data_IF_477297226541
#
_entry.id   IF_477297226541
#
_cell.length_a   1.000
_cell.length_b   1.000
_cell.length_c   1.000
_cell.angle_alpha   90.00
_cell.angle_beta   90.00
_cell.angle_gamma   90.00
#
_symmetry.space_group_name_H-M   'P 1'
#
loop_
_entity.id
_entity.type
_entity.pdbx_description
1 polymer ?
#
# COMPACT_ATOMS: atom_id res chain seq x y z
N UNK A 1 -1.19 -20.01 -26.21
CA UNK A 1 -1.03 -20.67 -25.25
C UNK A 1 -0.25 -19.26 -24.05
N UNK A 2 -0.88 -19.58 -22.86
CA UNK A 2 -0.61 -18.55 -21.40
C UNK A 2 0.87 -18.54 -21.35
N UNK A 3 1.62 -17.50 -21.23
CA UNK A 3 2.93 -17.43 -20.84
C UNK A 3 2.56 -16.95 -19.23
N UNK A 4 2.64 -17.40 -17.95
CA UNK A 4 2.63 -17.52 -16.86
C UNK A 4 4.09 -16.86 -16.81
N UNK A 5 3.75 -15.24 -17.49
CA UNK A 5 4.92 -14.79 -16.50
C UNK A 5 4.92 -14.92 -14.94
N UNK A 6 6.13 -15.19 -14.56
CA UNK A 6 6.09 -15.11 -12.75
C UNK A 6 5.79 -14.03 -12.25
N UNK A 7 4.58 -13.71 -11.65
CA UNK A 7 4.09 -12.84 -11.13
C UNK A 7 5.02 -12.43 -9.69
N UNK A 8 5.74 -11.50 -9.79
CA UNK A 8 6.62 -11.18 -8.43
C UNK A 8 5.40 -10.95 -7.76
N UNK A 9 4.99 -11.54 -6.36
CA UNK A 9 4.17 -11.51 -5.43
C UNK A 9 4.09 -9.98 -5.01
N UNK A 10 3.38 -9.14 -4.14
CA UNK A 10 2.78 -8.30 -3.72
C UNK A 10 3.40 -8.83 -1.79
N UNK A 11 4.07 -8.45 -1.20
CA UNK A 11 4.62 -8.81 -0.04
C UNK A 11 4.51 -7.68 1.22
N UNK A 12 3.57 -7.81 1.80
CA UNK A 12 3.61 -6.35 3.07
C UNK A 12 3.91 -7.39 4.09
N UNK A 13 4.87 -6.63 5.16
CA UNK A 13 5.15 -7.17 7.03
C UNK A 13 4.91 -5.91 7.70
N UNK A 14 4.03 -6.77 8.98
CA UNK A 14 3.84 -6.20 9.94
C UNK A 14 4.97 -5.95 11.16
N UNK A 15 5.66 -5.27 10.95
CA UNK A 15 7.16 -5.09 12.06
C UNK A 15 6.25 -4.36 13.02
N UNK A 16 6.85 -4.40 14.45
CA UNK A 16 6.02 -4.23 15.60
C UNK A 16 7.80 -3.90 16.58
N UNK A 17 7.86 -2.70 17.15
CA UNK A 17 8.61 -2.30 18.05
C UNK A 17 8.43 -2.37 19.40
N UNK A 18 8.36 -3.59 20.41
CA UNK A 18 7.42 -3.97 20.92
C UNK A 18 7.24 -3.28 22.31
N UNK A 19 8.74 -2.23 22.87
CA UNK A 19 9.26 -1.57 24.03
C UNK A 19 7.98 -0.21 23.50
N UNK A 20 7.65 0.14 22.51
CA UNK A 20 6.67 1.27 22.08
C UNK A 20 5.44 1.00 21.84
N UNK A 21 5.04 -0.01 21.14
CA UNK A 21 4.06 -0.02 20.65
C UNK A 21 3.39 0.24 19.65
N UNK A 22 4.88 0.04 18.88
CA UNK A 22 4.60 1.38 17.47
C UNK A 22 4.68 0.02 16.57
N UNK A 23 4.18 -0.05 15.45
CA UNK A 23 3.56 -0.92 14.39
C UNK A 23 4.51 -0.21 13.16
N UNK A 24 4.82 -1.26 12.26
CA UNK A 24 5.34 -0.62 11.23
C UNK A 24 4.60 -1.26 9.74
N UNK A 25 4.62 -0.92 8.68
CA UNK A 25 3.91 -1.34 7.51
C UNK A 25 5.24 -1.28 6.76
N UNK A 26 5.36 -2.81 6.66
CA UNK A 26 7.44 -2.83 5.48
C UNK A 26 6.78 -3.35 4.11
N UNK A 27 7.18 -2.95 2.75
CA UNK A 27 7.08 -3.24 1.40
C UNK A 27 8.13 -4.51 1.92
N UNK A 28 7.87 -5.51 1.06
CA UNK A 28 8.70 -6.28 0.66
C UNK A 28 9.14 -6.29 -0.55
N UNK A 29 9.95 -7.09 -1.22
CA UNK A 29 10.62 -7.44 -2.40
C UNK A 29 11.50 -6.36 -3.23
N UNK A 30 11.90 -5.31 -2.29
CA UNK A 30 12.88 -3.85 -2.81
C UNK A 30 11.25 -3.15 -3.42
N UNK A 31 10.45 -3.32 -2.74
CA UNK A 31 8.73 -2.37 -3.13
C UNK A 31 9.09 -1.19 -2.62
N UNK A 32 8.15 -0.22 -2.78
CA UNK A 32 8.45 1.23 -2.15
C UNK A 32 6.83 1.13 -1.44
N UNK A 33 6.78 2.34 -0.24
CA UNK A 33 5.89 2.32 0.41
C UNK A 33 5.82 3.71 0.94
N UNK A 34 4.34 4.64 0.40
CA UNK A 34 3.87 5.60 1.28
C UNK A 34 2.83 5.40 1.81
N UNK A 35 2.81 6.46 2.94
CA UNK A 35 1.56 6.68 3.71
C UNK A 35 1.10 8.07 3.26
N UNK A 36 -0.35 7.95 3.05
CA UNK A 36 -1.22 8.79 2.05
C UNK A 36 -2.28 9.66 3.31
N UNK A 37 -1.63 9.82 4.14
CA UNK A 37 -2.53 9.74 5.55
C UNK A 37 -3.97 9.49 5.79
N UNK A 38 -4.51 10.03 6.70
CA UNK A 38 -6.55 9.76 6.94
C UNK A 38 -7.03 9.87 6.22
N UNK A 39 -8.05 8.45 5.73
CA UNK A 39 -8.82 8.41 4.72
C UNK A 39 -10.45 8.13 4.81
N UNK A 40 -11.66 8.37 4.53
CA UNK A 40 -12.80 7.87 4.86
C UNK A 40 -13.20 6.44 4.05
N UNK A 41 -12.24 6.08 3.05
CA UNK A 41 -13.07 5.00 2.14
C UNK A 41 -11.01 4.90 1.53
N UNK A 42 -10.97 3.89 1.20
CA UNK A 42 -10.33 3.21 0.25
C UNK A 42 -10.01 3.53 -0.86
N UNK A 43 -11.46 4.13 -1.79
CA UNK A 43 -11.27 4.72 -2.72
C UNK A 43 -11.12 6.08 -2.92
N UNK A 44 -10.65 6.75 -1.77
CA UNK A 44 -10.33 8.18 -2.27
C UNK A 44 -8.88 8.63 -2.20
N UNK A 45 -8.42 7.61 -2.68
CA UNK A 45 -6.55 7.04 -3.25
C UNK A 45 -7.31 6.95 -4.53
N UNK A 46 -7.10 8.07 -5.91
CA UNK A 46 -7.42 8.07 -6.80
C UNK A 46 -5.83 8.07 -7.64
N UNK A 47 -4.52 8.21 -6.89
CA UNK A 47 -3.74 8.35 -8.03
C UNK A 47 -1.99 7.81 -6.34
N UNK A 48 -0.80 7.02 -7.56
CA UNK A 48 -0.09 7.19 -6.92
C UNK A 48 0.67 8.07 -6.79
N UNK A 49 1.39 9.07 -6.27
CA UNK A 49 2.16 9.95 -5.53
C UNK A 49 3.63 9.70 -6.68
N UNK A 50 3.83 10.77 -6.84
CA UNK A 50 5.07 10.92 -8.08
C UNK A 50 6.46 10.70 -7.05
N UNK A 51 6.55 11.42 -5.69
CA UNK A 51 7.57 11.51 -5.02
C UNK A 51 6.81 11.39 -3.50
N UNK A 52 7.77 11.18 -2.34
CA UNK A 52 7.66 10.91 -1.30
C UNK A 52 7.77 9.61 -0.27
N UNK A 53 8.48 8.79 -1.23
CA UNK A 53 8.18 7.15 -1.13
C UNK A 53 8.87 7.13 0.14
N UNK A 54 8.70 5.90 0.89
CA UNK A 54 9.83 5.61 2.27
C UNK A 54 11.02 5.48 1.72
N UNK A 55 12.46 5.94 2.00
CA UNK A 55 13.31 5.52 1.84
C UNK A 55 13.76 4.29 2.47
N UNK A 56 13.39 3.99 3.76
CA UNK A 56 13.37 3.05 4.10
C UNK A 56 12.56 1.76 4.17
N UNK A 57 11.55 1.41 2.92
CA UNK A 57 10.90 0.67 2.90
C UNK A 57 9.30 0.22 3.50
N UNK A 58 9.84 1.28 4.99
CA UNK A 58 8.48 0.89 5.88
C UNK A 58 7.58 2.37 6.14
N UNK A 59 7.07 2.38 6.89
CA UNK A 59 6.16 3.24 7.14
C UNK A 59 5.61 3.42 8.33
N UNK A 60 4.91 3.92 9.24
CA UNK A 60 4.50 3.65 10.83
C UNK A 60 2.86 3.46 10.37
N UNK A 61 2.61 2.56 11.00
CA UNK A 61 1.22 1.85 10.90
C UNK A 61 0.24 2.52 11.70
N UNK A 62 -0.87 3.43 10.92
CA UNK A 62 -1.67 4.15 12.00
C UNK A 62 -3.35 3.57 11.67
N UNK A 63 -4.07 3.32 12.99
CA UNK A 63 -5.40 3.42 12.06
C UNK A 63 -6.20 4.39 11.27
N UNK A 64 -6.74 3.95 10.75
CA UNK A 64 -7.49 5.07 9.48
C UNK A 64 -6.72 5.86 8.34
N UNK A 65 -5.31 5.24 8.25
CA UNK A 65 -4.52 5.81 7.43
C UNK A 65 -4.51 4.97 6.05
N UNK A 66 -4.30 5.58 4.90
CA UNK A 66 -4.07 5.15 3.70
C UNK A 66 -3.08 4.96 3.35
N UNK A 67 -2.35 3.78 2.41
CA UNK A 67 -0.70 3.40 2.28
C UNK A 67 -0.92 3.51 0.76
N UNK A 68 -0.05 3.81 -0.07
CA UNK A 68 0.54 3.37 -1.20
C UNK A 68 1.32 2.62 -1.53
N UNK A 69 1.99 1.44 -1.91
CA UNK A 69 2.59 0.42 -2.45
C UNK A 69 2.56 0.71 -3.97
N UNK A 70 4.45 1.32 -4.32
CA UNK A 70 4.78 0.89 -5.89
C UNK A 70 5.37 -0.51 -5.71
N UNK A 71 5.01 -1.55 -6.49
CA UNK A 71 5.86 -2.78 -6.81
C UNK A 71 6.99 -2.75 -7.62
N UNK A 72 8.28 -3.16 -7.69
CA UNK A 72 9.15 -3.53 -8.40
C UNK A 72 9.75 -3.47 -9.69
N UNK A 73 8.23 -4.47 -10.08
CA UNK A 73 7.42 -4.71 -11.50
C UNK A 73 6.96 -3.41 -11.99
N UNK A 74 6.51 -2.34 -11.35
CA UNK A 74 6.23 -1.15 -11.98
C UNK A 74 4.31 -1.28 -11.91
N UNK A 75 3.72 -1.63 -10.62
CA UNK A 75 2.74 -1.88 -10.14
C UNK A 75 2.08 -0.87 -9.20
N UNK A 76 0.87 -0.83 -8.94
CA UNK A 76 0.42 -0.17 -7.74
C UNK A 76 -0.97 -0.71 -7.13
N UNK A 77 -0.48 -0.69 -5.49
CA UNK A 77 -1.72 -1.31 -4.54
C UNK A 77 -1.91 0.25 -3.75
N UNK A 78 -3.31 0.24 -2.94
CA UNK A 78 -3.68 0.76 -1.99
C UNK A 78 -4.14 -0.19 -0.86
N UNK A 79 -3.82 0.46 0.17
CA UNK A 79 -4.32 -0.11 1.46
C UNK A 79 -4.89 0.85 1.99
N UNK A 80 -5.73 0.50 3.12
CA UNK A 80 -6.32 1.40 4.36
C UNK A 80 -6.27 0.40 5.56
N UNK A 81 -5.49 0.96 7.03
CA UNK A 81 -5.77 0.20 8.00
C UNK A 81 -7.24 0.49 8.62
N UNK A 82 -7.91 -0.50 8.86
CA UNK A 82 -9.13 -0.35 9.69
C UNK A 82 -8.94 -0.30 11.21
N UNK A 83 -7.95 -1.34 11.62
CA UNK A 83 -7.94 -1.33 13.33
C UNK A 83 -6.34 -2.35 13.31
N UNK A 84 -5.72 -1.55 13.95
CA UNK A 84 -4.37 -2.65 15.11
C UNK A 84 -4.76 -3.10 16.29
N UNK A 85 -4.84 -4.52 16.36
CA UNK A 85 -4.22 -5.23 17.50
C UNK A 85 -2.66 -5.50 17.86
N UNK A 86 -2.55 -6.13 18.55
CA UNK A 86 -1.25 -6.54 19.41
C UNK A 86 -0.31 -7.58 18.31
N UNK A 87 -0.96 -8.08 17.59
CA UNK A 87 -0.27 -9.34 16.91
C UNK A 87 -1.05 -9.14 15.83
N UNK A 88 -2.02 -8.07 14.88
CA UNK A 88 -2.32 -8.37 13.91
C UNK A 88 -3.15 -7.18 13.20
N UNK A 89 -3.29 -6.70 12.11
CA UNK A 89 -3.87 -5.79 11.41
C UNK A 89 -5.51 -6.03 10.73
N UNK A 90 -6.21 -5.00 10.96
CA UNK A 90 -7.58 -5.21 9.79
C UNK A 90 -7.57 -4.64 8.44
N UNK A 91 -7.68 -4.62 7.47
CA UNK A 91 -7.31 -3.52 6.50
C UNK A 91 -8.28 -4.13 5.18
N UNK A 92 -8.63 -2.85 4.28
CA UNK A 92 -8.80 -2.95 3.12
C UNK A 92 -8.02 -2.64 2.31
N UNK A 93 -8.03 -3.67 0.87
CA UNK A 93 -6.85 -3.07 0.14
C UNK A 93 -7.25 -3.28 -1.00
N UNK A 94 -6.31 -2.70 -2.46
CA UNK A 94 -6.74 -2.64 -4.11
C UNK A 94 -5.37 -3.25 -4.79
N UNK A 95 -5.44 -3.92 -5.57
CA UNK A 95 -3.91 -3.70 -6.69
C UNK A 95 -4.48 -3.52 -8.08
N UNK A 96 -3.29 -3.18 -8.85
CA UNK A 96 -3.61 -2.99 -9.76
C UNK A 96 -2.82 -3.49 -10.84
N UNK A 97 -3.48 -4.14 -11.87
CA UNK A 97 -2.67 -5.04 -13.04
C UNK A 97 -1.92 -4.29 -13.93
N UNK A 98 -2.09 -3.03 -14.80
CA UNK A 98 -1.94 -2.42 -15.30
C UNK A 98 -0.35 -1.44 -15.24
N UNK A 99 0.62 -2.08 -15.50
CA UNK A 99 2.45 -1.88 -15.61
C UNK A 99 2.00 -0.07 -15.64
N UNK A 100 2.57 0.82 -14.75
CA UNK A 100 3.28 1.93 -14.80
C UNK A 100 1.76 2.55 -15.14
N UNK A 101 0.55 2.60 -14.45
CA UNK A 101 -0.28 3.23 -14.74
C UNK A 101 -0.81 3.70 -12.98
N UNK A 102 -0.66 4.85 -12.64
CA UNK A 102 -0.80 5.17 -11.31
C UNK A 102 -2.17 5.43 -10.98
N UNK A 103 -3.01 5.28 -11.54
CA UNK A 103 -4.50 5.09 -11.33
C UNK A 103 -5.14 4.24 -10.41
N UNK A 104 -5.62 4.52 -9.37
CA UNK A 104 -6.42 3.56 -8.78
C UNK A 104 -7.28 3.41 -8.08
N UNK A 105 -8.18 4.20 -8.68
CA UNK A 105 -9.45 4.78 -8.56
C UNK A 105 -10.30 4.91 -9.68
N UNK A 106 -11.43 4.20 -10.22
CA UNK A 106 -12.14 4.93 -11.33
C UNK A 106 -12.91 5.85 -10.92
N UNK A 107 -12.91 7.31 -10.28
CA UNK A 107 -13.50 8.21 -9.95
C UNK A 107 -14.44 8.56 -10.80
N UNK A 108 -15.92 7.80 -10.85
CA UNK A 108 -17.19 7.66 -11.36
C UNK A 108 -17.54 9.81 -11.95
N UNK A 109 -16.80 10.77 -11.51
CA UNK A 109 -17.11 12.17 -11.65
C UNK A 109 -15.59 13.45 -12.32
N UNK A 110 -14.93 12.30 -13.08
CA UNK A 110 -14.04 13.01 -14.14
C UNK A 110 -14.45 13.09 -15.42
N UNK A 111 -15.85 13.60 -16.08
CA UNK A 111 -15.82 14.05 -17.42
C UNK A 111 -16.22 15.74 -17.14
#
# INVERSE_FOLDING_TARGET
>A
MRKILSAIPLILYLESDRQDYIYYLKAGNDDDIHDFGYIDSIDDIDYAPLNGWSQTGKVEAIAGHGYIIWTKDNHFAKIRINSIYDNHIVFDWAYQSEKGNSELSVSANHF
#
